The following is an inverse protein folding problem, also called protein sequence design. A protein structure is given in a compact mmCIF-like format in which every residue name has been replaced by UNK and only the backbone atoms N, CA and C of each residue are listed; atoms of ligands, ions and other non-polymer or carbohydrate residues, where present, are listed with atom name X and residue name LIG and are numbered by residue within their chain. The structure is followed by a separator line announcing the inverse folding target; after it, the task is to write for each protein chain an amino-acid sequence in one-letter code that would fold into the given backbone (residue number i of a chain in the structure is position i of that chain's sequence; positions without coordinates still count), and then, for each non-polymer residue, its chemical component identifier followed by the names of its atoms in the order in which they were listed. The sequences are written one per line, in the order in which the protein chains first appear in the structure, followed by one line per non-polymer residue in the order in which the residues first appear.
data_IF_047609348428
#
_entry.id   IF_047609348428
#
_cell.length_a   1.000
_cell.length_b   1.000
_cell.length_c   1.000
_cell.angle_alpha   90.00
_cell.angle_beta   90.00
_cell.angle_gamma   90.00
#
_symmetry.space_group_name_H-M   'P 1'
#
loop_
_entity.id
_entity.type
_entity.pdbx_description
1 polymer ?
#
# COMPACT_ATOMS: atom_id res chain seq x y z
N UNK A 1 -4.70 -8.29 5.31
CA UNK A 1 -3.57 -8.00 4.35
C UNK A 1 -2.53 -9.07 4.29
N UNK A 2 -2.14 -9.42 3.41
CA UNK A 2 -0.59 -10.22 3.48
C UNK A 2 0.71 -9.60 3.84
N UNK A 3 1.46 -9.72 5.12
CA UNK A 3 2.63 -9.47 5.49
C UNK A 3 4.06 -9.62 4.46
N UNK A 4 4.31 -8.90 3.78
CA UNK A 4 5.63 -8.79 3.10
C UNK A 4 6.80 -8.20 3.75
N UNK A 5 7.67 -9.63 4.59
CA UNK A 5 8.80 -9.35 5.11
C UNK A 5 10.12 -9.73 4.22
N UNK A 6 10.21 -9.78 2.60
CA UNK A 6 11.24 -9.56 1.82
C UNK A 6 11.31 -8.83 0.59
N UNK A 7 12.20 -8.69 0.46
CA UNK A 7 12.59 -7.74 -1.02
C UNK A 7 12.21 -8.55 -2.53
N UNK A 8 11.83 -9.74 -2.07
CA UNK A 8 11.89 -10.91 -3.05
C UNK A 8 10.11 -10.80 -3.26
N UNK A 9 9.86 -11.04 -2.14
CA UNK A 9 8.01 -11.10 -1.84
C UNK A 9 7.34 -10.12 -2.41
N UNK A 10 8.24 -8.50 -2.07
CA UNK A 10 7.82 -7.37 -2.62
C UNK A 10 7.55 -7.49 -3.72
N UNK A 11 8.29 -7.61 -4.14
CA UNK A 11 8.78 -7.85 -6.43
C UNK A 11 7.67 -8.88 -6.69
N UNK A 12 7.21 -10.11 -6.16
CA UNK A 12 6.73 -10.26 -7.01
C UNK A 12 5.10 -10.39 -6.44
N UNK A 13 4.69 -9.15 -5.21
CA UNK A 13 3.48 -9.10 -5.37
C UNK A 13 3.10 -7.54 -5.83
N UNK A 14 4.21 -6.76 -6.73
CA UNK A 14 4.00 -5.46 -7.68
C UNK A 14 3.83 -5.97 -8.43
N UNK A 15 4.26 -7.33 -8.89
CA UNK A 15 4.27 -7.74 -10.53
C UNK A 15 2.82 -8.46 -11.15
N UNK A 16 2.00 -8.49 -10.12
CA UNK A 16 0.45 -8.65 -10.03
C UNK A 16 -0.07 -8.14 -10.99
N UNK A 17 -0.90 -8.85 -12.12
CA UNK A 17 -1.52 -7.97 -13.37
C UNK A 17 -2.81 -7.34 -12.10
N UNK A 18 -3.14 -7.68 -11.33
CA UNK A 18 -4.45 -7.31 -10.15
C UNK A 18 -3.62 -6.13 -9.65
N UNK A 19 -3.75 -4.99 -9.35
CA UNK A 19 -4.20 -3.77 -8.48
C UNK A 19 -3.69 -3.47 -7.61
N UNK A 20 -2.39 -3.67 -7.02
CA UNK A 20 -1.79 -4.35 -5.45
C UNK A 20 -1.20 -2.72 -5.15
N UNK A 21 -1.94 -2.72 -3.25
CA UNK A 21 -1.68 -1.42 -2.94
C UNK A 21 -0.48 -1.83 -1.69
N UNK A 22 0.74 -1.19 -2.11
CA UNK A 22 1.37 -1.82 -0.68
C UNK A 22 1.38 -0.57 0.49
N UNK A 23 1.11 -1.71 1.70
CA UNK A 23 0.76 -0.28 2.81
C UNK A 23 2.45 -0.35 3.48
N UNK A 24 2.85 0.51 3.28
CA UNK A 24 4.22 0.39 4.60
C UNK A 24 4.18 1.10 5.44
N UNK A 25 4.87 0.36 6.73
CA UNK A 25 4.41 0.73 8.14
C UNK A 25 5.54 -0.31 9.23
N UNK A 26 5.43 -0.13 10.47
CA UNK A 26 5.90 -0.84 11.46
C UNK A 26 5.48 -0.46 12.62
N UNK A 27 5.93 -1.62 13.60
CA UNK A 27 5.00 -2.08 14.89
C UNK A 27 5.00 -0.77 15.97
N UNK A 28 5.91 0.15 15.86
CA UNK A 28 6.44 1.42 16.99
C UNK A 28 5.74 2.56 15.99
N UNK A 29 5.28 2.15 15.46
CA UNK A 29 4.62 3.40 14.47
C UNK A 29 2.91 3.84 15.60
N UNK A 30 3.23 4.67 15.58
CA UNK A 30 1.71 5.03 16.54
C UNK A 30 0.78 5.86 15.24
N UNK A 31 0.94 6.39 14.49
CA UNK A 31 0.11 6.47 13.44
C UNK A 31 -0.17 5.62 12.34
N UNK A 32 0.13 4.08 12.57
CA UNK A 32 -0.04 3.10 11.82
C UNK A 32 -0.67 2.19 12.13
N UNK A 33 -0.47 2.05 13.98
CA UNK A 33 -1.31 1.69 14.88
C UNK A 33 -2.97 2.73 14.84
N UNK A 34 -2.87 3.80 14.47
CA UNK A 34 -4.49 4.72 14.42
C UNK A 34 -5.15 4.30 13.61
N UNK A 35 -4.52 3.65 12.22
CA UNK A 35 -5.00 2.85 11.13
C UNK A 35 -5.64 1.29 10.99
N UNK A 36 -4.88 0.69 12.00
CA UNK A 36 -4.84 -0.58 12.10
C UNK A 36 -6.78 -1.05 12.45
N UNK A 37 -7.17 -0.34 13.39
CA UNK A 37 -8.64 -0.94 13.75
C UNK A 37 -9.79 -0.55 12.55
N UNK A 38 -9.29 -0.25 11.88
CA UNK A 38 -10.46 -0.07 10.70
C UNK A 38 -9.65 -0.58 9.13
N UNK A 39 -8.87 -0.76 8.94
CA UNK A 39 -8.09 -1.52 7.66
C UNK A 39 -8.67 -2.51 7.54
N UNK A 40 -9.34 -3.74 8.31
CA UNK A 40 -9.71 -4.69 7.83
C UNK A 40 -11.30 -4.75 6.98
N UNK A 41 -11.72 -3.84 7.52
CA UNK A 41 -13.25 -2.87 7.17
C UNK A 41 -12.77 -2.86 5.34
N UNK A 42 -11.60 -1.95 5.59
CA UNK A 42 -11.34 -1.11 4.18
C UNK A 42 -10.42 -2.25 3.21
N UNK A 43 -10.19 -3.31 3.78
CA UNK A 43 -9.70 -4.27 2.92
C UNK A 43 -10.61 -5.27 2.35
N UNK A 44 -11.89 -5.39 3.32
CA UNK A 44 -13.23 -6.43 2.70
C UNK A 44 -13.75 -5.44 1.50
N UNK A 45 -13.78 -4.05 1.67
CA UNK A 45 -14.63 -3.32 0.79
C UNK A 45 -14.01 -3.25 -0.24
N UNK A 46 -12.78 -3.50 -0.71
CA UNK A 46 -11.82 -3.01 -1.46
C UNK A 46 -11.51 -4.73 -2.50
N UNK A 47 -11.93 -5.97 -1.61
CA UNK A 47 -11.36 -7.36 -1.91
C UNK A 47 -11.44 -7.67 -3.05
N UNK A 48 -12.47 -7.70 -3.75
CA UNK A 48 -12.84 -7.95 -5.14
C UNK A 48 -11.78 -6.82 -6.56
N UNK A 49 -11.45 -5.93 -5.85
CA UNK A 49 -11.28 -5.03 -6.45
C UNK A 49 -9.55 -4.91 -7.16
N UNK A 50 -8.68 -4.73 -5.86
CA UNK A 50 -7.52 -4.93 -5.49
C UNK A 50 -6.93 -5.61 -4.25
N UNK A 51 -5.32 -5.63 -3.90
CA UNK A 51 -5.22 -6.22 -3.12
C UNK A 51 -3.95 -5.37 -2.25
N UNK A 52 -4.67 -5.35 -0.90
CA UNK A 52 -3.35 -4.47 -0.12
C UNK A 52 -2.51 -6.11 0.25
N UNK A 53 -1.24 -4.90 0.62
CA UNK A 53 0.11 -6.17 1.30
C UNK A 53 0.50 -4.96 2.47
N UNK A 54 0.71 -5.28 3.25
CA UNK A 54 1.73 -5.19 4.54
C UNK A 54 2.88 -4.93 4.34
N UNK A 55 3.89 -4.04 4.21
CA UNK A 55 5.15 -4.14 4.25
C UNK A 55 5.47 -3.21 5.61
N UNK A 56 6.63 -4.36 5.92
CA UNK A 56 6.98 -3.64 7.40
C UNK A 56 8.51 -3.13 6.16
N UNK A 57 8.77 -1.79 6.94
CA UNK A 57 9.61 -1.47 6.26
C UNK A 57 11.15 -1.26 7.54
N UNK A 58 10.53 -2.25 8.94
CA UNK A 58 11.88 -2.73 9.55
C UNK A 58 12.86 -4.16 8.91
N UNK A 59 11.93 -4.66 8.03
CA UNK A 59 12.20 -6.60 7.45
C UNK A 59 12.89 -6.06 6.25
N UNK A 60 12.31 -4.78 5.38
CA UNK A 60 12.50 -4.41 3.81
C UNK A 60 13.15 -3.60 4.20
N UNK A 61 13.96 -2.74 4.44
CA UNK A 61 14.55 -1.57 5.04
C UNK A 61 15.16 -1.18 3.42
N UNK A 62 15.85 -1.73 2.98
CA UNK A 62 16.33 -1.48 1.12
C UNK A 62 14.90 -0.97 0.07
N UNK A 63 14.04 -1.92 0.30
CA UNK A 63 12.83 -1.83 -0.61
C UNK A 63 12.57 -0.31 -0.42
N UNK A 64 12.49 -0.21 1.53
CA UNK A 64 12.26 1.16 1.56
C UNK A 64 12.40 2.13 1.60
N UNK A 65 13.56 2.50 1.25
CA UNK A 65 14.48 2.96 0.58
C UNK A 65 14.30 3.86 -0.74
N UNK A 66 14.45 2.58 -2.07
CA UNK A 66 14.44 2.55 -3.02
C UNK A 66 13.06 3.29 -3.54
N UNK A 67 12.05 2.41 -2.65
CA UNK A 67 10.60 3.45 -2.93
C UNK A 67 10.39 4.68 -2.04
N UNK A 68 11.60 5.60 -1.83
CA UNK A 68 11.15 6.89 -1.20
C UNK A 68 10.37 6.98 -0.45
N UNK A 69 10.01 5.78 0.55
CA UNK A 69 9.14 5.82 1.63
C UNK A 69 9.67 7.23 2.19
N UNK A 70 8.83 8.16 2.77
CA UNK A 70 9.63 9.55 3.81
C UNK A 70 8.90 9.18 4.63
N UNK A 71 8.06 8.58 4.79
CA UNK A 71 6.81 8.80 6.17
C UNK A 71 6.21 7.70 6.20
N UNK A 72 5.59 6.57 7.88
CA UNK A 72 5.02 5.61 7.54
C UNK A 72 3.69 6.24 8.77
N UNK A 73 2.55 5.19 8.49
CA UNK A 73 1.98 5.15 7.51
C UNK A 73 2.09 5.61 5.86
N UNK A 74 2.69 4.32 4.60
CA UNK A 74 2.66 5.24 3.71
C UNK A 74 1.94 4.29 2.55
N UNK A 75 1.03 4.62 1.19
CA UNK A 75 0.48 3.85 0.45
C UNK A 75 1.12 3.72 -1.19
N UNK A 76 1.43 2.59 -1.76
CA UNK A 76 1.77 2.84 -3.08
C UNK A 76 1.26 1.83 -4.04
N UNK A 77 0.62 2.33 -5.17
CA UNK A 77 -0.14 1.35 -5.78
C UNK A 77 0.30 0.86 -7.04
N UNK A 78 0.63 -0.21 -7.26
CA UNK A 78 1.13 -0.84 -8.86
C UNK A 78 0.47 -1.97 -9.29
N UNK A 79 0.68 -2.20 -10.70
CA UNK A 79 0.15 -2.90 -11.51
C UNK A 79 1.29 -3.62 -12.07
N UNK A 80 1.78 -4.93 -13.00
CA UNK A 80 2.37 -5.89 -13.95
C UNK A 80 4.09 -4.79 -13.42
N UNK A 81 4.12 -4.54 -12.25
CA UNK A 81 5.27 -3.96 -11.66
C UNK A 81 5.75 -2.37 -12.01
N UNK A 82 4.08 -1.69 -12.26
CA UNK A 82 4.39 -0.42 -12.35
C UNK A 82 4.06 0.01 -11.34
N UNK A 83 4.28 1.65 -11.35
CA UNK A 83 3.73 2.77 -9.96
C UNK A 83 2.71 3.28 -10.83
N UNK A 84 1.66 3.39 -10.19
CA UNK A 84 0.24 4.02 -10.76
C UNK A 84 -0.10 5.50 -10.09
N UNK A 85 -0.06 5.43 -8.63
CA UNK A 85 -0.18 6.48 -7.49
C UNK A 85 0.46 6.22 -6.28
N UNK A 86 0.83 7.55 -5.58
CA UNK A 86 1.61 7.03 -4.46
C UNK A 86 0.90 7.93 -3.37
N UNK A 87 0.74 7.46 -2.16
CA UNK A 87 0.23 8.26 -0.83
C UNK A 87 1.51 8.69 0.27
N UNK A 88 2.61 8.79 0.18
CA UNK A 88 3.62 9.31 0.76
C UNK A 88 4.00 10.52 1.32
N UNK A 89 3.97 10.79 2.91
CA UNK A 89 4.04 12.11 3.78
C UNK A 89 4.19 11.82 5.07
N UNK A 90 4.47 12.21 5.75
CA UNK A 90 4.84 12.09 7.26
C UNK A 90 3.43 12.45 8.05
N UNK A 91 2.56 12.84 7.62
CA UNK A 91 1.23 12.88 8.23
C UNK A 91 0.62 11.57 8.55
N UNK A 92 -0.26 11.31 9.65
CA UNK A 92 -1.32 10.23 9.26
C UNK A 92 -2.69 10.93 8.63
N UNK A 93 -2.78 9.71 8.11
CA UNK A 93 -4.09 9.05 7.76
C UNK A 93 -5.20 8.63 8.17
N UNK A 94 -5.95 9.51 8.24
CA UNK A 94 -7.45 9.00 8.01
C UNK A 94 -8.31 8.03 7.06
N UNK A 95 -9.08 7.45 8.02
CA UNK A 95 -10.05 6.30 6.65
C UNK A 95 -10.20 7.31 5.36
N UNK A 96 -10.67 8.24 5.50
CA UNK A 96 -11.53 8.93 4.32
C UNK A 96 -10.58 8.93 3.23
N UNK A 97 -9.22 9.45 3.99
CA UNK A 97 -8.00 9.71 2.87
C UNK A 97 -7.62 8.22 2.19
N UNK A 98 -7.46 7.62 3.37
CA UNK A 98 -7.16 5.70 2.31
C UNK A 98 -8.16 5.45 1.49
N UNK A 99 -9.37 5.68 1.70
CA UNK A 99 -10.61 4.91 0.82
C UNK A 99 -10.46 6.20 -0.20
N UNK A 100 -10.42 7.48 -0.37
CA UNK A 100 -10.05 8.04 -1.49
C UNK A 100 -8.54 7.92 -2.26
N UNK A 101 -7.93 7.75 -1.52
CA UNK A 101 -6.62 7.18 -2.47
C UNK A 101 -6.92 6.19 -3.42
N UNK A 102 -7.31 5.23 -2.27
CA UNK A 102 -8.13 3.34 -3.01
C UNK A 102 -8.50 3.60 -4.73
N UNK A 103 -9.53 4.84 -4.33
CA UNK A 103 -10.76 4.65 -5.36
C UNK A 103 -9.84 5.67 -6.62
N UNK A 104 -8.98 6.41 -6.61
CA UNK A 104 -8.05 6.92 -7.32
C UNK A 104 -6.95 5.66 -8.15
N UNK A 105 -6.57 5.16 -7.04
CA UNK A 105 -5.99 3.68 -7.63
C UNK A 105 -6.33 3.36 -8.17
N UNK A 106 -7.62 2.81 -8.71
CA UNK A 106 -9.09 1.83 -9.42
C UNK A 106 -9.11 2.65 -10.15
N UNK A 107 -9.31 4.16 -10.42
CA UNK A 107 -9.79 5.01 -11.29
C UNK A 107 -8.53 4.42 -12.40
N UNK A 108 -7.57 5.11 -11.91
CA UNK A 108 -6.01 5.14 -12.88
C UNK A 108 -6.13 3.65 -13.38
N UNK A 109 -5.65 2.71 -12.70
CA UNK A 109 -5.60 1.29 -12.85
C UNK A 109 -6.66 0.88 -14.21
N UNK A 110 -8.26 1.40 -13.86
CA UNK A 110 -8.75 0.64 -14.89
C UNK A 110 -9.04 2.07 -16.15
N UNK A 111 -8.54 2.88 -16.05
CA UNK A 111 -7.91 3.93 -17.37
C UNK A 111 -6.68 3.09 -18.63
N UNK A 112 -5.66 2.79 -17.65
CA UNK A 112 -4.72 2.22 -18.01
C UNK A 112 -4.95 0.79 -19.13
N UNK A 113 -6.03 -0.56 -18.31
CA UNK A 113 -6.27 -1.70 -18.57
C UNK A 113 -7.63 -1.56 -19.62
N UNK A 114 -7.49 -0.50 -19.99
CA UNK A 114 -8.43 -0.26 -21.45
C UNK A 114 -7.61 -0.46 -22.75
#
# INVERSE_FOLDING_TARGET
MDKISSAADFQVAVQSPRLTVAVFKADWCSDCKYIDPFMPEVEQKYADRLTLVEVDVDAVGDVSQEQNILGIPSFVAYSEGRELVRFVNKLRKSREEIENFLDRALEVYLTISK
#
